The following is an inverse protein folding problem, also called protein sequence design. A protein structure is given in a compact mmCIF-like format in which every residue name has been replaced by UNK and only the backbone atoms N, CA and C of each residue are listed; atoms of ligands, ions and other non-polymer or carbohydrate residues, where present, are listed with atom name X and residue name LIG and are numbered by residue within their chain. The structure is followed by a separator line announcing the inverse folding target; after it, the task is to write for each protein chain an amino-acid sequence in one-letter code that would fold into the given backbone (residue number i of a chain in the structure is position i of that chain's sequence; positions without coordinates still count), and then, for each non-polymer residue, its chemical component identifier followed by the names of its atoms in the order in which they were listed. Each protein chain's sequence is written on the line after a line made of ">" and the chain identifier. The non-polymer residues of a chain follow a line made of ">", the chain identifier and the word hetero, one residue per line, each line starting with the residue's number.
data_IF_223858923693
#
_entry.id   IF_223858923693
#
_cell.length_a   1.000
_cell.length_b   1.000
_cell.length_c   1.000
_cell.angle_alpha   90.00
_cell.angle_beta   90.00
_cell.angle_gamma   90.00
#
_symmetry.space_group_name_H-M   'P 1'
#
loop_
_entity.id
_entity.type
_entity.pdbx_description
1 polymer ?
#
# COMPACT_ATOMS: atom_id res chain seq x y z
N UNK A 1 -5.84 -25.14 -18.12
CA UNK A 1 -5.92 -24.54 -16.78
C UNK A 1 -5.80 -25.91 -15.91
N UNK A 2 -6.36 -27.10 -16.10
CA UNK A 2 -5.92 -28.63 -15.08
C UNK A 2 -4.60 -28.63 -14.42
N UNK A 3 -3.71 -28.43 -15.82
CA UNK A 3 -2.16 -29.06 -15.42
C UNK A 3 -1.61 -27.28 -14.41
N UNK A 4 -2.13 -26.28 -14.00
CA UNK A 4 -1.77 -25.62 -13.63
C UNK A 4 -2.47 -25.69 -12.24
N UNK A 5 -3.40 -26.45 -11.99
CA UNK A 5 -4.17 -26.56 -10.85
C UNK A 5 -3.46 -27.54 -9.79
N UNK A 6 -3.28 -28.77 -11.03
CA UNK A 6 -2.21 -29.87 -10.56
C UNK A 6 -1.08 -29.25 -9.97
N UNK A 7 -0.19 -28.49 -10.72
CA UNK A 7 1.52 -27.83 -10.07
C UNK A 7 0.75 -27.15 -9.01
N UNK A 8 0.26 -26.56 -8.78
CA UNK A 8 -0.12 -25.99 -7.49
C UNK A 8 -0.31 -26.94 -6.11
N UNK A 9 -0.91 -27.76 -6.65
CA UNK A 9 -1.12 -29.07 -5.24
C UNK A 9 -0.44 -29.85 -4.93
N UNK A 10 0.88 -29.89 -6.30
CA UNK A 10 2.14 -30.24 -5.77
C UNK A 10 3.41 -29.77 -5.46
N UNK A 11 3.04 -28.29 -5.23
CA UNK A 11 4.33 -27.75 -4.54
C UNK A 11 4.23 -27.73 -3.06
N UNK A 12 5.63 -27.78 -3.11
CA UNK A 12 5.48 -28.15 -1.32
C UNK A 12 4.80 -27.42 -0.40
N UNK A 13 4.26 -27.13 0.25
CA UNK A 13 3.66 -26.34 1.36
C UNK A 13 4.93 -26.01 2.28
N UNK A 14 6.30 -26.63 2.02
CA UNK A 14 7.61 -26.01 2.95
C UNK A 14 8.34 -24.89 2.21
N UNK A 15 8.07 -24.31 1.24
CA UNK A 15 9.34 -22.96 0.39
C UNK A 15 8.78 -22.04 -0.13
N UNK A 16 7.45 -21.81 0.34
CA UNK A 16 7.03 -20.18 0.65
C UNK A 16 6.33 -20.08 2.17
N UNK A 17 7.90 -19.84 3.19
CA UNK A 17 6.90 -19.16 4.30
C UNK A 17 7.09 -17.51 4.09
N UNK A 18 5.93 -17.14 3.62
CA UNK A 18 5.66 -15.79 3.44
C UNK A 18 5.92 -15.08 4.82
N UNK A 19 7.09 -14.73 5.25
CA UNK A 19 8.02 -14.45 6.69
C UNK A 19 7.38 -12.54 6.27
N UNK A 20 7.48 -11.98 7.54
CA UNK A 20 7.63 -10.39 7.48
C UNK A 20 7.88 -9.74 6.32
N UNK A 21 8.88 -10.40 6.19
CA UNK A 21 10.56 -9.69 5.01
C UNK A 21 9.61 -9.74 3.76
N UNK A 22 9.16 -10.94 3.59
CA UNK A 22 8.61 -10.94 2.05
C UNK A 22 7.16 -11.08 1.72
N UNK A 23 6.53 -11.02 2.97
CA UNK A 23 5.29 -10.28 2.62
C UNK A 23 5.35 -8.15 2.14
N UNK A 24 6.43 -7.82 2.98
CA UNK A 24 6.81 -6.55 3.05
C UNK A 24 7.20 -6.45 1.31
N UNK A 25 7.99 -7.05 1.37
CA UNK A 25 8.48 -7.08 -0.21
C UNK A 25 7.71 -7.44 -1.64
N UNK A 26 6.27 -7.94 -1.15
CA UNK A 26 5.27 -8.07 -2.22
C UNK A 26 4.55 -6.97 -1.80
N UNK A 27 4.37 -6.61 -0.59
CA UNK A 27 3.30 -5.03 -0.73
C UNK A 27 3.91 -4.13 -1.35
N UNK A 28 5.27 -3.60 -1.29
CA UNK A 28 5.87 -2.70 -1.88
C UNK A 28 6.50 -2.39 -3.13
N UNK A 29 6.46 -4.14 -3.79
CA UNK A 29 6.24 -4.45 -5.30
C UNK A 29 4.72 -4.32 -5.80
N UNK A 30 3.86 -4.86 -5.14
CA UNK A 30 2.76 -4.57 -5.47
C UNK A 30 2.30 -2.95 -5.61
N UNK A 31 2.84 -2.25 -4.46
CA UNK A 31 2.87 -0.97 -4.50
C UNK A 31 3.03 0.09 -5.84
N UNK A 32 4.41 -0.31 -6.08
CA UNK A 32 5.45 0.57 -6.94
C UNK A 32 4.30 -0.01 -8.36
N UNK A 33 3.84 -1.55 -8.96
CA UNK A 33 3.10 -1.78 -9.78
C UNK A 33 1.81 -0.83 -9.90
N UNK A 34 1.30 -0.51 -8.67
CA UNK A 34 -0.07 0.42 -9.09
C UNK A 34 0.46 1.77 -8.94
N UNK A 35 1.17 2.30 -8.96
CA UNK A 35 2.09 3.45 -9.15
C UNK A 35 2.09 3.40 -10.68
N UNK A 36 2.98 2.57 -11.21
CA UNK A 36 3.28 2.90 -12.72
C UNK A 36 2.26 2.54 -13.40
N UNK A 37 1.30 1.86 -13.38
CA UNK A 37 0.09 1.77 -13.93
C UNK A 37 -0.77 2.86 -13.31
N UNK A 38 -0.83 3.63 -13.11
CA UNK A 38 -1.53 4.84 -12.68
C UNK A 38 -1.33 5.95 -13.59
N UNK A 39 -0.21 5.98 -14.09
CA UNK A 39 0.32 7.52 -14.98
C UNK A 39 0.15 8.69 -14.28
N UNK A 40 -0.23 10.00 -14.74
CA UNK A 40 -0.45 11.18 -14.90
C UNK A 40 -1.87 11.73 -14.60
N UNK A 41 -2.89 10.55 -15.28
CA UNK A 41 -3.87 10.64 -15.57
C UNK A 41 -4.96 10.29 -14.46
N UNK A 42 -5.70 11.12 -13.37
CA UNK A 42 -6.73 10.34 -12.79
C UNK A 42 -8.19 9.90 -12.94
N UNK A 43 -7.61 8.91 -13.69
CA UNK A 43 -9.05 8.12 -13.95
C UNK A 43 -9.93 6.87 -13.35
N UNK A 44 -11.20 6.68 -13.31
CA UNK A 44 -11.78 5.00 -12.92
C UNK A 44 -10.69 4.32 -13.10
N UNK A 45 -10.74 4.11 -13.96
CA UNK A 45 -9.74 2.90 -14.05
C UNK A 45 -8.52 2.47 -13.00
N UNK A 46 -7.41 3.69 -13.38
CA UNK A 46 -6.39 4.19 -12.29
C UNK A 46 -6.73 4.23 -10.87
N UNK A 47 -7.93 4.69 -10.57
CA UNK A 47 -8.65 4.55 -9.08
C UNK A 47 -8.86 3.11 -8.59
N UNK A 48 -9.65 2.60 -9.79
CA UNK A 48 -9.47 0.65 -9.20
C UNK A 48 -8.42 -0.35 -8.97
N UNK A 49 -7.44 0.51 -9.76
CA UNK A 49 -6.21 -0.18 -9.36
C UNK A 49 -5.33 0.19 -8.18
N UNK A 50 -5.32 1.21 -8.36
CA UNK A 50 -4.59 1.56 -6.93
C UNK A 50 -5.59 1.57 -5.75
N UNK A 51 -6.76 0.67 -5.75
CA UNK A 51 -7.82 0.47 -4.45
C UNK A 51 -7.62 -1.44 -4.69
N UNK A 52 -7.05 -1.73 -5.40
CA UNK A 52 -7.19 -2.91 -6.12
C UNK A 52 -5.59 -3.44 -4.91
N UNK A 53 -4.66 -2.62 -4.58
CA UNK A 53 -3.42 -3.02 -3.84
C UNK A 53 -3.65 -3.60 -2.64
N UNK A 54 -4.97 -2.74 -1.80
CA UNK A 54 -5.22 -3.30 -0.61
C UNK A 54 -5.40 -4.72 -0.72
N UNK A 55 -6.15 -5.57 -1.77
CA UNK A 55 -6.56 -6.62 -1.86
C UNK A 55 -5.67 -7.74 -2.75
N UNK A 56 -4.62 -7.56 -2.94
CA UNK A 56 -3.73 -8.46 -3.48
C UNK A 56 -2.16 -8.61 -2.37
N UNK A 57 -2.48 -8.15 -1.40
CA UNK A 57 -1.55 -8.19 -0.12
C UNK A 57 -1.84 -9.58 0.64
N UNK A 58 -0.65 -9.79 1.35
CA UNK A 58 -0.82 -11.59 1.61
C UNK A 58 -1.64 -11.42 3.52
N UNK A 59 -2.54 -12.31 3.56
CA UNK A 59 -3.03 -12.16 4.84
C UNK A 59 -1.98 -11.76 6.33
N UNK A 60 -0.86 -12.50 5.92
CA UNK A 60 0.08 -12.09 6.58
C UNK A 60 0.34 -10.41 7.18
N UNK A 61 0.79 -9.89 5.85
CA UNK A 61 0.95 -8.69 5.69
C UNK A 61 -0.10 -7.87 6.31
N UNK A 62 -1.65 -7.84 6.36
CA UNK A 62 -2.78 -7.59 6.85
C UNK A 62 -2.48 -7.23 8.51
N UNK A 63 -2.45 -8.84 8.88
CA UNK A 63 -1.50 -9.25 10.13
C UNK A 63 -0.90 -8.21 11.21
N UNK A 64 -0.12 -7.78 10.09
CA UNK A 64 1.55 -6.85 10.67
C UNK A 64 0.90 -5.78 10.78
N UNK A 65 0.04 -5.42 10.04
CA UNK A 65 -0.37 -3.88 10.06
C UNK A 65 -1.54 -3.98 11.01
N UNK A 66 -2.12 -4.46 11.87
CA UNK A 66 -3.11 -5.07 12.81
C UNK A 66 -2.25 -5.17 14.04
N UNK A 67 -1.15 -5.64 13.94
CA UNK A 67 0.02 -5.33 15.41
C UNK A 67 0.66 -4.28 15.50
N UNK A 68 0.21 -3.36 14.47
CA UNK A 68 1.37 -1.72 13.90
C UNK A 68 2.64 -2.19 14.15
N UNK A 69 2.84 -2.83 12.96
CA UNK A 69 4.09 -3.03 12.68
C UNK A 69 4.80 -2.14 12.38
N UNK A 70 6.30 -1.72 12.42
CA UNK A 70 6.54 -0.34 11.87
C UNK A 70 6.75 -0.38 10.01
N UNK A 71 7.18 -1.28 9.71
CA UNK A 71 7.05 -1.42 8.35
C UNK A 71 6.12 -1.42 7.47
N UNK A 72 5.12 -1.71 7.78
CA UNK A 72 3.82 -2.41 7.38
C UNK A 72 2.88 -0.62 7.39
N UNK A 73 3.03 -0.55 8.67
CA UNK A 73 2.17 1.00 8.91
C UNK A 73 2.96 2.12 8.01
N UNK A 74 4.51 1.90 7.68
CA UNK A 74 5.42 2.74 6.75
C UNK A 74 4.81 2.59 5.33
N UNK A 75 4.85 1.39 4.79
CA UNK A 75 4.02 1.12 3.89
C UNK A 75 2.44 1.94 3.27
N UNK A 76 1.94 1.42 3.91
CA UNK A 76 0.26 1.90 4.79
C UNK A 76 0.21 3.35 4.30
N UNK A 77 1.16 4.00 4.74
CA UNK A 77 1.02 5.13 4.90
C UNK A 77 1.64 5.95 3.31
N UNK A 78 2.56 5.50 3.03
CA UNK A 78 2.62 5.41 1.71
C UNK A 78 1.90 5.16 0.04
N UNK A 79 0.31 4.13 0.85
CA UNK A 79 -0.31 4.01 -0.27
C UNK A 79 -1.18 4.88 0.23
N UNK A 80 -1.49 5.23 1.29
CA UNK A 80 -2.38 6.76 1.71
C UNK A 80 -1.93 7.94 0.75
N UNK A 81 -0.86 8.07 0.64
CA UNK A 81 -0.25 8.68 -0.82
C UNK A 81 -0.80 9.00 -1.38
N UNK A 82 -0.71 7.62 -2.16
CA UNK A 82 -1.00 7.06 -3.61
C UNK A 82 -2.47 7.00 -3.79
N UNK A 83 -3.31 6.63 -2.98
CA UNK A 83 -4.99 6.80 -2.88
C UNK A 83 -5.40 7.96 -3.08
N UNK A 84 -4.67 9.07 -1.82
CA UNK A 84 -4.89 10.47 -1.80
C UNK A 84 -6.10 11.30 -2.91
N UNK A 85 -5.49 11.16 -4.32
CA UNK A 85 -5.82 11.82 -5.99
C UNK A 85 -7.12 11.01 -6.11
N UNK A 86 -7.41 9.44 -5.44
CA UNK A 86 -8.48 9.21 -6.20
C UNK A 86 -10.00 9.10 -5.04
N UNK A 87 -9.48 9.53 -3.67
CA UNK A 87 -10.34 9.41 -2.76
C UNK A 87 -11.57 10.29 -2.66
N UNK A 88 -11.44 10.71 -3.78
CA UNK A 88 -13.02 12.04 -3.77
C UNK A 88 -13.94 11.37 -5.20
N UNK A 89 -13.67 10.25 -5.81
CA UNK A 89 -14.14 9.41 -6.78
C UNK A 89 -14.95 9.19 -5.83
N UNK A 90 -15.25 8.57 -4.71
CA UNK A 90 -16.52 7.75 -4.19
C UNK A 90 -16.50 8.28 -2.26
N UNK A 91 -18.00 8.10 -2.45
CA UNK A 91 -18.21 9.10 -1.01
C UNK A 91 -17.70 8.18 0.27
N UNK A 92 -17.37 6.59 -0.37
CA UNK A 92 -17.21 5.46 0.58
C UNK A 92 -15.36 5.98 1.34
N UNK A 93 -14.39 6.28 0.19
CA UNK A 93 -13.58 6.57 0.29
C UNK A 93 -12.89 7.92 0.99
N UNK A 94 -14.04 9.06 0.95
CA UNK A 94 -13.39 10.37 1.34
C UNK A 94 -12.75 10.74 2.79
N UNK A 95 -11.56 10.94 2.61
CA UNK A 95 -11.01 11.34 4.15
C UNK A 95 -10.45 10.09 4.20
N UNK A 96 -9.85 8.94 4.00
CA UNK A 96 -9.75 7.82 3.97
C UNK A 96 -8.14 7.87 4.40
N UNK A 97 -7.95 8.71 3.06
CA UNK A 97 -5.95 8.46 3.28
C UNK A 97 -5.46 9.53 4.73
N UNK A 98 -6.49 10.67 4.86
CA UNK A 98 -6.21 11.29 6.08
C UNK A 98 -6.09 10.87 7.18
N UNK A 99 -7.07 9.89 7.59
CA UNK A 99 -7.86 8.91 8.47
C UNK A 99 -6.68 7.89 8.87
N UNK A 100 -6.29 6.83 7.64
CA UNK A 100 -5.29 6.38 7.61
C UNK A 100 -3.47 7.17 8.38
N UNK A 101 -3.23 8.42 7.82
CA UNK A 101 -2.26 8.89 8.18
C UNK A 101 -2.31 9.42 9.33
N UNK A 102 -3.33 10.11 9.98
CA UNK A 102 -3.45 10.56 11.55
C UNK A 102 -3.46 9.09 12.53
N UNK A 103 -3.21 7.82 11.87
CA UNK A 103 -3.64 6.85 12.69
C UNK A 103 -2.08 6.14 12.76
N UNK A 104 -1.35 6.40 11.70
CA UNK A 104 0.08 5.49 11.19
C UNK A 104 0.55 6.86 12.30
N UNK A 105 0.52 8.01 12.61
CA UNK A 105 0.89 8.60 13.15
C UNK A 105 1.16 8.98 14.64
N UNK A 106 0.03 8.07 15.09
CA UNK A 106 0.26 7.90 16.66
C UNK A 106 0.68 6.50 16.90
N UNK A 107 0.61 5.82 15.64
CA UNK A 107 1.28 4.27 16.67
C UNK A 107 3.37 4.31 16.30
N UNK A 108 3.24 4.82 15.29
CA UNK A 108 4.38 4.83 14.93
C UNK A 108 5.28 5.35 15.54
N UNK A 109 6.47 5.45 16.20
CA UNK A 109 7.40 5.55 17.56
C UNK A 109 8.71 6.16 16.51
N UNK A 110 9.53 6.60 17.07
CA UNK A 110 11.13 7.07 17.15
C UNK A 110 11.77 5.43 16.90
N UNK A 111 12.17 5.39 15.55
CA UNK A 111 12.90 6.41 14.89
C UNK A 111 12.04 6.15 13.13
N UNK A 112 11.00 5.73 13.34
CA UNK A 112 10.43 5.33 11.87
C UNK A 112 9.41 6.91 10.83
N UNK A 113 9.49 7.55 11.81
CA UNK A 113 8.54 9.52 12.07
C UNK A 113 9.21 9.86 10.70
N UNK A 114 10.45 9.44 10.42
CA UNK A 114 11.26 10.11 9.04
C UNK A 114 10.53 10.12 7.99
N UNK A 115 10.23 8.95 7.71
CA UNK A 115 9.87 7.68 6.66
C UNK A 115 8.67 7.98 6.19
N UNK A 116 7.46 8.41 7.54
CA UNK A 116 6.46 8.91 7.08
C UNK A 116 6.26 10.35 6.45
N UNK A 117 6.80 10.90 6.59
CA UNK A 117 6.99 12.65 6.47
C UNK A 117 6.59 13.09 4.83
N UNK A 118 7.21 11.96 3.67
CA UNK A 118 6.74 12.74 2.29
C UNK A 118 4.92 12.30 2.03
N UNK A 119 4.50 11.21 2.62
CA UNK A 119 3.03 11.10 3.21
C UNK A 119 2.40 11.99 3.43
N UNK A 120 2.73 12.15 4.52
CA UNK A 120 2.02 13.50 5.81
C UNK A 120 1.88 14.66 4.58
N UNK A 121 2.79 15.20 4.21
CA UNK A 121 3.38 16.10 2.60
C UNK A 121 1.89 16.31 1.87
N UNK A 122 1.95 14.78 1.39
CA UNK A 122 1.39 14.63 -0.40
C UNK A 122 -0.12 15.11 0.13
N UNK A 123 -0.68 13.79 1.37
CA UNK A 123 -2.61 14.46 2.05
C UNK A 123 -2.62 14.88 2.77
N UNK A 124 -1.64 15.78 3.23
CA UNK A 124 -2.41 17.09 3.71
C UNK A 124 -2.26 18.52 2.61
N UNK A 125 -1.48 18.75 1.78
CA UNK A 125 -1.91 19.66 0.85
C UNK A 125 -1.17 19.59 -0.30
N UNK A 126 -1.34 18.65 -1.41
CA UNK A 126 -1.67 19.11 -2.96
C UNK A 126 -0.35 19.31 -3.48
N UNK A 127 0.62 18.33 -3.11
CA UNK A 127 2.32 18.37 -4.13
C UNK A 127 1.83 16.77 -4.67
N UNK A 128 1.70 17.30 -6.33
CA UNK A 128 1.51 15.84 -6.76
C UNK A 128 2.70 14.87 -6.18
N UNK A 129 3.17 13.71 -6.86
CA UNK A 129 3.96 12.41 -6.91
C UNK A 129 5.30 13.06 -7.72
N UNK A 130 5.10 13.78 -8.41
CA UNK A 130 6.39 14.15 -9.35
C UNK A 130 6.78 16.01 -8.99
N UNK A 131 6.38 16.25 -7.52
CA UNK A 131 7.00 17.69 -7.23
C UNK A 131 8.17 17.72 -5.94
N UNK A 132 8.50 16.17 -5.93
CA UNK A 132 9.73 15.58 -5.24
C UNK A 132 10.43 15.21 -5.80
N UNK A 133 11.53 15.95 -7.27
CA UNK A 133 12.72 15.68 -7.21
C UNK A 133 13.75 16.57 -7.37
N UNK A 134 15.20 16.78 -7.07
CA UNK A 134 15.31 18.05 -7.00
C UNK A 134 16.66 17.49 -8.50
#
# INVERSE_FOLDING_TARGET
>A
MEKIADLARTLPLGMVVINERSASLLAIEALRSAYLETGDECSPLSARRVWLWAFSLPPLFLEMICNDHPIALIILAHFAALAKPFEHQDWITRGWSLSVLASVDHLLVDPWIEWIEWPRQCVAGGKNVDDLDP
#
